data_IF_738863696910
#
_entry.id   IF_738863696910
#
_cell.length_a   1.000
_cell.length_b   1.000
_cell.length_c   1.000
_cell.angle_alpha   90.00
_cell.angle_beta   90.00
_cell.angle_gamma   90.00
#
_symmetry.space_group_name_H-M   'P 1'
#
loop_
_entity.id
_entity.type
_entity.pdbx_description
1 polymer ?
#
# COMPACT_ATOMS: atom_id res chain seq x y z
N UNK A 1 1.65 -0.25 20.29
CA UNK A 1 1.36 0.37 18.54
C UNK A 1 2.29 -0.53 17.91
N UNK A 2 2.04 -1.36 16.72
CA UNK A 2 2.65 -2.13 15.86
C UNK A 2 3.80 -1.21 14.71
N UNK A 3 4.48 -0.79 15.29
CA UNK A 3 5.48 -0.21 13.91
C UNK A 3 5.49 -1.27 12.83
N UNK A 4 6.11 -0.39 11.56
CA UNK A 4 5.99 -1.03 10.32
C UNK A 4 6.92 -0.65 9.46
N UNK A 5 8.20 -1.69 8.85
CA UNK A 5 9.12 -1.00 7.77
C UNK A 5 8.51 -0.50 6.76
N UNK A 6 9.13 1.06 6.55
CA UNK A 6 8.27 1.88 4.82
C UNK A 6 9.33 1.97 4.16
N UNK A 7 9.26 1.92 2.49
CA UNK A 7 10.08 2.56 1.87
C UNK A 7 10.19 4.16 1.90
N UNK A 8 11.47 4.42 1.47
CA UNK A 8 11.84 5.88 2.10
C UNK A 8 11.97 6.69 0.92
N UNK A 9 12.33 6.22 -0.45
CA UNK A 9 12.75 7.35 -1.44
C UNK A 9 12.29 6.42 -2.66
N UNK A 10 11.93 7.45 -3.36
CA UNK A 10 11.95 7.29 -4.46
C UNK A 10 12.50 6.23 -5.70
N UNK A 11 13.79 5.88 -5.92
CA UNK A 11 14.51 4.95 -5.78
C UNK A 11 14.32 3.33 -5.62
N UNK A 12 14.05 3.36 -3.81
CA UNK A 12 12.96 2.18 -3.70
C UNK A 12 11.61 1.88 -4.60
N UNK A 13 10.83 2.84 -4.69
CA UNK A 13 9.43 2.89 -5.29
C UNK A 13 9.43 2.25 -6.61
N UNK A 14 11.19 3.04 -7.28
CA UNK A 14 11.06 2.47 -8.93
C UNK A 14 11.45 1.18 -9.35
N UNK A 15 12.42 0.46 -7.93
CA UNK A 15 12.86 -0.48 -8.14
C UNK A 15 11.26 -1.68 -7.99
N UNK A 16 10.42 -1.58 -6.91
CA UNK A 16 9.18 -2.37 -7.05
C UNK A 16 8.36 -2.13 -8.12
N UNK A 17 8.31 -0.45 -8.82
CA UNK A 17 7.33 -0.82 -10.70
C UNK A 17 7.96 -1.59 -11.29
N UNK A 18 9.70 -1.21 -11.39
CA UNK A 18 10.28 -1.73 -12.82
C UNK A 18 10.47 -3.42 -12.29
N UNK A 19 10.67 -3.89 -11.46
CA UNK A 19 11.10 -5.05 -11.10
C UNK A 19 10.24 -6.11 -10.19
N UNK A 20 9.03 -5.49 -10.12
CA UNK A 20 8.02 -6.47 -9.61
C UNK A 20 7.07 -6.53 -10.37
N UNK A 21 6.18 -7.55 -9.59
CA UNK A 21 4.65 -7.97 -10.24
C UNK A 21 3.38 -6.78 -9.93
N UNK A 22 2.35 -6.95 -10.41
CA UNK A 22 1.50 -6.08 -9.68
C UNK A 22 0.24 -6.76 -9.92
N UNK A 23 -1.16 -6.08 -9.11
CA UNK A 23 -2.27 -6.86 -9.13
C UNK A 23 -3.06 -5.71 -8.41
N UNK A 24 -4.58 -5.37 -9.30
CA UNK A 24 -5.06 -4.66 -9.23
C UNK A 24 -6.58 -5.25 -8.33
N UNK A 25 -7.42 -4.27 -7.79
CA UNK A 25 -8.66 -4.32 -7.74
C UNK A 25 -9.36 -2.58 -7.83
N UNK A 26 -10.90 -2.47 -7.81
CA UNK A 26 -11.91 -1.52 -7.89
C UNK A 26 -10.76 -0.13 -7.32
N UNK A 27 -10.54 -0.16 -6.50
CA UNK A 27 -9.73 0.38 -5.17
C UNK A 27 -8.19 0.89 -5.14
N UNK A 28 -7.78 0.00 -5.36
CA UNK A 28 -6.63 -0.26 -4.58
C UNK A 28 -5.19 -1.07 -6.00
N UNK A 29 -4.54 -0.59 -6.30
CA UNK A 29 -3.25 -1.45 -7.17
C UNK A 29 -1.63 -1.47 -6.20
N UNK A 30 -1.51 -2.74 -6.08
CA UNK A 30 -0.71 -3.38 -5.44
C UNK A 30 0.87 -3.60 -6.01
N UNK A 31 1.62 -2.75 -6.20
CA UNK A 31 3.19 -3.80 -6.87
C UNK A 31 3.71 -4.27 -5.72
N UNK A 32 4.78 -5.66 -6.23
CA UNK A 32 5.69 -5.98 -5.00
C UNK A 32 6.49 -6.90 -5.55
N UNK A 33 7.89 -7.17 -4.87
CA UNK A 33 8.74 -7.74 -5.59
C UNK A 33 9.35 -8.42 -4.11
N UNK A 34 9.96 -9.56 -4.40
CA UNK A 34 10.68 -9.84 -3.19
C UNK A 34 12.08 -9.04 -2.44
N UNK A 35 12.35 -9.15 -1.94
CA UNK A 35 13.34 -7.91 -0.97
C UNK A 35 14.40 -8.40 -0.60
N UNK A 36 14.58 -10.19 -0.51
CA UNK A 36 15.73 -10.58 0.33
C UNK A 36 16.27 -9.99 1.88
N UNK A 37 14.74 -9.82 2.51
CA UNK A 37 14.82 -9.33 3.84
C UNK A 37 14.04 -10.25 4.56
N UNK A 38 13.99 -10.40 5.98
CA UNK A 38 13.57 -11.25 6.57
C UNK A 38 11.99 -10.23 6.81
N UNK A 39 11.66 -8.93 6.38
CA UNK A 39 10.46 -8.52 6.44
C UNK A 39 10.19 -7.49 5.67
N UNK A 40 8.47 -7.06 5.45
CA UNK A 40 8.44 -6.81 4.51
C UNK A 40 8.62 -5.10 4.76
N UNK A 41 8.33 -4.43 3.94
CA UNK A 41 8.50 -2.74 3.33
C UNK A 41 7.42 -2.13 2.66
N UNK A 42 6.49 -1.14 3.24
CA UNK A 42 5.54 -0.72 2.66
C UNK A 42 5.78 0.85 1.99
N UNK A 43 5.38 0.98 0.72
CA UNK A 43 5.14 2.21 0.44
C UNK A 43 3.57 2.51 0.45
N UNK A 44 2.71 4.16 -0.10
CA UNK A 44 2.12 4.12 -0.16
C UNK A 44 1.96 5.24 -1.31
N UNK A 45 1.24 5.50 -2.17
CA UNK A 45 1.32 6.55 -3.20
C UNK A 45 -0.35 6.79 -3.37
N UNK A 46 -1.03 7.98 -3.10
CA UNK A 46 -2.10 8.49 -3.16
C UNK A 46 -2.05 9.91 -4.07
N UNK A 47 -1.83 10.00 -5.41
CA UNK A 47 -1.89 11.18 -6.17
C UNK A 47 -3.14 12.18 -5.87
N UNK A 48 -2.61 13.43 -6.61
CA UNK A 48 -3.64 14.45 -6.61
C UNK A 48 -4.98 14.07 -7.44
N UNK A 49 -4.81 13.20 -7.83
CA UNK A 49 -6.02 12.87 -8.57
C UNK A 49 -7.48 12.15 -7.81
N UNK A 50 -6.67 11.66 -6.64
CA UNK A 50 -7.78 11.08 -5.66
C UNK A 50 -8.48 12.06 -5.31
N UNK A 51 -7.25 13.35 -4.72
CA UNK A 51 -8.18 14.46 -4.49
C UNK A 51 -7.40 15.15 -3.39
N UNK A 52 -8.15 16.49 -2.82
CA UNK A 52 -6.89 17.49 -2.43
C UNK A 52 -6.33 17.18 -1.11
N UNK A 53 -5.21 17.63 -0.41
CA UNK A 53 -4.09 17.36 0.52
C UNK A 53 -4.92 16.43 2.02
N UNK A 54 -6.61 17.03 2.14
CA UNK A 54 -7.12 16.65 3.60
C UNK A 54 -7.57 15.00 2.63
N UNK A 55 -7.95 14.61 1.73
CA UNK A 55 -8.07 13.66 1.20
C UNK A 55 -7.30 12.63 1.17
N UNK A 56 -5.83 12.98 0.67
CA UNK A 56 -5.19 12.41 0.25
C UNK A 56 -4.40 11.55 1.36
N UNK A 57 -4.59 12.28 2.45
CA UNK A 57 -4.00 12.06 4.27
C UNK A 57 -5.01 10.99 4.56
N UNK A 58 -6.15 11.38 4.38
CA UNK A 58 -6.82 10.42 4.69
C UNK A 58 -6.75 9.11 4.71
N UNK A 59 -6.75 8.94 3.21
CA UNK A 59 -6.62 7.77 2.00
C UNK A 59 -5.05 6.99 2.57
N UNK A 60 -4.37 7.52 2.49
CA UNK A 60 -3.33 6.88 3.08
C UNK A 60 -3.20 6.23 4.95
N UNK A 61 -3.87 6.94 5.21
CA UNK A 61 -4.08 6.74 6.78
C UNK A 61 -5.05 5.31 7.14
N UNK A 62 -5.70 5.14 6.20
CA UNK A 62 -6.39 4.40 5.64
C UNK A 62 -5.69 2.59 5.32
N UNK A 63 -5.22 3.16 4.43
CA UNK A 63 -4.10 1.93 3.78
C UNK A 63 -2.96 1.38 4.73
N UNK A 64 -2.47 2.62 5.58
CA UNK A 64 -1.27 2.01 6.38
C UNK A 64 -2.01 1.53 7.61
N UNK A 65 -3.03 1.84 8.45
CA UNK A 65 -3.80 1.14 9.22
C UNK A 65 -3.96 -0.43 8.87
N UNK A 66 -4.66 -0.30 7.52
CA UNK A 66 -4.97 -1.92 6.99
C UNK A 66 -3.85 -2.64 6.68
N UNK A 67 -2.59 -2.00 6.36
CA UNK A 67 -1.50 -2.32 6.21
C UNK A 67 -0.79 -3.19 7.81
N UNK A 68 -1.08 -2.17 8.67
CA UNK A 68 -0.32 -2.14 10.26
C UNK A 68 -0.90 -3.45 10.67
N UNK A 69 -2.33 -3.42 10.95
CA UNK A 69 -2.90 -3.93 11.53
C UNK A 69 -3.11 -5.83 10.94
N UNK A 70 -2.98 -6.03 9.94
CA UNK A 70 -2.75 -7.39 9.40
C UNK A 70 -1.49 -7.71 8.96
N UNK A 71 -0.14 -7.05 9.29
CA UNK A 71 1.09 -7.19 9.19
C UNK A 71 1.43 -9.14 9.24
N UNK A 72 1.33 -9.13 10.91
CA UNK A 72 1.35 -10.61 11.03
C UNK A 72 0.56 -11.90 10.14
N UNK A 73 -0.31 -11.42 9.57
CA UNK A 73 -0.80 -12.14 8.97
C UNK A 73 0.03 -12.36 7.25
N UNK A 74 0.74 -11.67 6.91
CA UNK A 74 1.20 -11.99 5.50
C UNK A 74 2.38 -12.38 5.15
N UNK A 75 2.80 -12.80 4.55
CA UNK A 75 3.98 -13.25 4.19
C UNK A 75 5.04 -12.28 4.19
N UNK A 76 6.40 -12.66 4.46
CA UNK A 76 7.39 -11.76 4.47
C UNK A 76 8.50 -12.06 3.61
N UNK A 77 9.31 -10.96 3.54
CA UNK A 77 10.30 -10.73 2.81
C UNK A 77 9.88 -9.79 1.03
N UNK A 78 8.81 -9.19 1.38
CA UNK A 78 8.78 -8.14 0.14
C UNK A 78 8.38 -7.00 -0.06
N UNK A 79 8.98 -5.82 -0.66
CA UNK A 79 9.11 -5.01 -0.75
C UNK A 79 7.50 -4.67 -1.70
N UNK A 80 6.33 -3.57 -0.81
CA UNK A 80 4.89 -3.75 -1.62
C UNK A 80 5.07 -1.87 -1.64
N UNK A 81 4.69 -1.60 -2.88
CA UNK A 81 3.63 -0.05 -3.15
C UNK A 81 2.54 -0.28 -3.08
N UNK A 82 1.20 0.43 -2.75
CA UNK A 82 0.41 0.30 -2.51
C UNK A 82 -0.30 1.68 -3.09
N UNK A 83 -0.86 1.68 -3.92
CA UNK A 83 -1.50 2.76 -5.22
C UNK A 83 -2.96 2.74 -4.68
N UNK A 84 -3.27 4.49 -4.58
CA UNK A 84 -4.82 4.09 -4.06
C UNK A 84 -5.33 4.74 -5.71
N UNK A 85 -6.45 3.94 -6.45
CA UNK A 85 -7.15 4.92 -7.32
C UNK A 85 -8.54 5.28 -6.73
N UNK A 86 -9.02 6.56 -8.10
CA UNK A 86 -9.61 7.76 -7.64
C UNK A 86 -10.99 7.25 -7.05
N UNK A 87 -11.34 5.94 -6.99
CA UNK A 87 -12.49 5.36 -6.44
C UNK A 87 -12.37 5.13 -4.92
N UNK A 88 -11.03 5.24 -4.65
CA UNK A 88 -10.76 4.93 -2.99
C UNK A 88 -11.10 6.48 -2.35
N UNK A 89 -11.20 7.49 -2.87
CA UNK A 89 -11.77 8.63 -2.69
C UNK A 89 -13.61 8.37 -2.04
N UNK A 90 -13.36 8.94 -0.33
CA UNK A 90 -14.73 8.90 0.73
C UNK A 90 -14.81 7.18 0.81
N UNK A 91 -14.26 6.42 0.63
CA UNK A 91 -14.51 4.89 1.35
C UNK A 91 -13.98 4.80 2.40
N UNK A 92 -14.56 3.86 3.45
CA UNK A 92 -14.54 3.81 4.60
C UNK A 92 -13.73 2.98 4.86
N UNK A 93 -12.85 2.50 6.56
CA UNK A 93 -12.01 1.42 6.83
C UNK A 93 -12.25 0.23 6.27
N UNK A 94 -13.56 -0.27 5.86
CA UNK A 94 -13.73 -1.53 6.08
C UNK A 94 -13.65 -1.53 4.37
N UNK A 95 -14.05 -1.08 3.66
CA UNK A 95 -13.65 -1.33 2.22
C UNK A 95 -12.30 -0.86 1.61
N UNK A 96 -11.57 -0.07 2.38
CA UNK A 96 -10.19 0.02 2.05
C UNK A 96 -9.40 -1.58 2.83
N UNK A 97 -9.71 -1.91 3.70
CA UNK A 97 -9.05 -2.96 3.91
C UNK A 97 -9.25 -4.64 3.12
N UNK A 98 -10.57 -4.41 3.27
CA UNK A 98 -11.18 -5.81 2.15
C UNK A 98 -10.11 -5.27 0.86
N UNK A 99 -10.40 -3.99 -0.08
CA UNK A 99 -9.50 -3.90 -1.21
C UNK A 99 -8.26 -4.68 -0.87
N UNK A 100 -7.43 -4.30 0.14
CA UNK A 100 -5.96 -4.81 0.75
C UNK A 100 -5.57 -5.98 0.38
N UNK A 101 -6.68 -6.68 1.73
CA UNK A 101 -6.49 -7.84 1.80
C UNK A 101 -6.82 -8.68 0.18
N UNK A 102 -7.33 -8.48 -0.24
CA UNK A 102 -7.92 -9.35 -1.92
C UNK A 102 -6.70 -8.84 -2.80
N UNK A 103 -5.63 -8.40 -2.24
CA UNK A 103 -4.40 -8.10 -2.97
C UNK A 103 -3.24 -9.12 -2.78
N UNK A 104 -3.61 -9.69 -1.43
CA UNK A 104 -2.17 -10.19 -0.96
C UNK A 104 -2.34 -11.78 -1.25
#
# INVERSE_FOLDING_TARGET
MKNYHSLRNNREFQMVYNEGNSKANRYLVLYYRKNDLEYNRLGISVSKKVGNSVVRHRTTRLIRESYRLNQDNLKTGYDMVVIARQTAKGQNYHTIESAFLHLI
#
